data_IF_466605562102
#
_entry.id   IF_466605562102
#
_cell.length_a   1.000
_cell.length_b   1.000
_cell.length_c   1.000
_cell.angle_alpha   90.00
_cell.angle_beta   90.00
_cell.angle_gamma   90.00
#
_symmetry.space_group_name_H-M   'P 1'
#
loop_
_entity.id
_entity.type
_entity.pdbx_description
1 polymer ?
#
# COMPACT_ATOMS: atom_id res chain seq x y z
N UNK A 1 -12.87 2.35 -0.07
CA UNK A 1 -12.35 3.52 0.45
C UNK A 1 -10.83 3.42 -0.67
N UNK A 2 -10.62 4.47 -0.55
CA UNK A 2 -9.52 4.61 -1.81
C UNK A 2 -8.20 4.34 -1.32
N UNK A 3 -7.03 4.39 -2.25
CA UNK A 3 -5.66 4.58 -1.79
C UNK A 3 -4.96 5.80 -1.06
N UNK A 4 -5.65 7.42 -1.49
CA UNK A 4 -5.00 7.83 -0.21
C UNK A 4 -5.59 8.39 0.72
N UNK A 5 -6.70 7.42 1.63
CA UNK A 5 -7.07 7.08 2.66
C UNK A 5 -6.09 5.86 3.36
N UNK A 6 -5.52 5.11 2.80
CA UNK A 6 -4.20 3.94 3.00
C UNK A 6 -2.60 5.07 3.02
N UNK A 7 -2.95 6.08 2.29
CA UNK A 7 -1.63 6.36 2.35
C UNK A 7 -1.38 7.43 3.76
N UNK A 8 -2.53 8.06 3.81
CA UNK A 8 -2.83 9.47 5.22
C UNK A 8 -2.96 7.90 6.58
N UNK A 9 -3.06 6.85 6.28
CA UNK A 9 -2.92 5.98 7.37
C UNK A 9 -1.20 5.36 7.58
N UNK A 10 -0.28 5.42 6.17
CA UNK A 10 1.31 5.14 6.61
C UNK A 10 1.91 5.92 6.79
N UNK A 11 1.63 7.37 6.71
CA UNK A 11 2.06 8.39 6.93
C UNK A 11 2.03 8.48 8.10
N UNK A 12 0.77 8.76 8.81
CA UNK A 12 0.47 8.98 10.23
C UNK A 12 0.76 7.66 10.97
N UNK A 13 1.10 6.48 10.81
CA UNK A 13 1.63 5.49 11.83
C UNK A 13 3.62 5.45 11.58
N UNK A 14 4.12 6.27 10.23
CA UNK A 14 5.42 6.35 10.37
C UNK A 14 5.82 7.75 11.16
N UNK A 15 5.15 8.26 11.59
CA UNK A 15 5.44 9.71 11.81
C UNK A 15 4.61 9.90 13.80
N UNK A 16 4.11 8.49 14.00
CA UNK A 16 3.36 8.75 15.49
C UNK A 16 4.39 7.91 16.27
N UNK A 17 4.97 8.79 17.49
CA UNK A 17 5.60 7.97 18.16
C UNK A 17 5.04 6.72 18.94
N UNK A 18 5.52 5.70 19.54
CA UNK A 18 5.03 4.68 20.42
C UNK A 18 4.23 3.70 19.98
N UNK A 19 3.67 2.65 20.94
CA UNK A 19 3.00 1.74 20.65
C UNK A 19 1.25 1.82 20.51
N UNK A 20 1.08 2.94 21.87
CA UNK A 20 -0.55 2.76 21.88
C UNK A 20 -1.12 4.14 20.93
N UNK A 21 -0.62 5.09 20.16
CA UNK A 21 -0.78 5.80 19.14
C UNK A 21 -1.07 5.48 18.02
N UNK A 22 -0.08 4.22 17.63
CA UNK A 22 -0.27 3.32 16.59
C UNK A 22 -1.37 2.37 16.82
N UNK A 23 -1.50 1.95 17.72
CA UNK A 23 -2.82 0.59 18.28
C UNK A 23 -4.19 1.95 17.74
N UNK A 24 -4.22 2.99 18.45
CA UNK A 24 -5.91 4.43 18.08
C UNK A 24 -5.71 4.10 16.53
N UNK A 25 -4.70 4.37 15.58
CA UNK A 25 -4.65 4.86 14.20
C UNK A 25 -5.35 3.14 13.89
N UNK A 26 -4.92 1.90 14.19
CA UNK A 26 -5.29 0.88 13.73
C UNK A 26 -6.43 1.03 14.06
N UNK A 27 -6.79 0.85 15.21
CA UNK A 27 -8.27 0.52 15.77
C UNK A 27 -9.46 1.65 14.65
N UNK A 28 -9.02 3.02 14.74
CA UNK A 28 -10.00 4.14 13.59
C UNK A 28 -9.70 3.59 12.13
N UNK A 29 -8.76 2.72 11.86
CA UNK A 29 -8.92 2.28 10.26
C UNK A 29 -9.75 1.48 10.33
N UNK A 30 -9.70 0.32 11.34
CA UNK A 30 -11.21 -0.91 11.76
C UNK A 30 -12.49 -0.18 11.71
N UNK A 31 -12.70 0.55 12.30
CA UNK A 31 -14.30 1.17 12.44
C UNK A 31 -14.78 1.97 11.61
N UNK A 32 -13.64 2.65 10.57
CA UNK A 32 -13.89 3.51 10.06
C UNK A 32 -13.66 3.04 8.50
N UNK A 33 -12.90 2.24 7.74
CA UNK A 33 -13.11 1.72 6.69
C UNK A 33 -14.03 0.63 6.06
N UNK A 34 -14.70 0.10 5.22
CA UNK A 34 -15.93 -0.73 4.50
C UNK A 34 -15.14 -1.78 4.41
N UNK A 35 -15.32 -3.18 4.54
CA UNK A 35 -15.19 -4.31 4.32
C UNK A 35 -15.16 -4.44 2.70
N UNK A 36 -14.85 -5.22 1.51
CA UNK A 36 -13.22 -6.08 1.93
C UNK A 36 -12.00 -4.81 2.33
N UNK A 37 -12.14 -3.74 1.87
CA UNK A 37 -10.78 -2.31 2.25
C UNK A 37 -9.63 -2.48 3.05
N UNK A 38 -10.99 -2.84 4.55
CA UNK A 38 -10.35 -2.88 5.70
C UNK A 38 -10.00 -4.49 5.84
N UNK A 39 -9.90 -4.91 5.72
CA UNK A 39 -9.28 -6.67 5.21
C UNK A 39 -7.89 -6.00 4.42
N UNK A 40 -7.85 -5.95 3.63
CA UNK A 40 -6.74 -5.79 2.39
C UNK A 40 -5.83 -4.93 3.05
N UNK A 41 -6.19 -3.27 3.58
CA UNK A 41 -5.38 -3.03 4.41
C UNK A 41 -4.67 -3.75 5.72
N UNK A 42 -5.59 -4.66 6.55
CA UNK A 42 -4.98 -5.11 7.42
C UNK A 42 -4.03 -6.52 6.82
N UNK A 43 -3.92 -6.75 5.95
CA UNK A 43 -3.55 -7.88 5.20
C UNK A 43 -1.56 -6.82 4.24
N UNK A 44 -1.97 -6.09 4.18
CA UNK A 44 -1.20 -5.00 3.69
C UNK A 44 -0.18 -5.09 4.90
N UNK A 45 -0.53 -4.30 5.97
CA UNK A 45 0.25 -4.10 7.18
C UNK A 45 0.89 -5.13 7.59
N UNK A 46 -0.16 -6.57 7.53
CA UNK A 46 1.10 -7.53 8.28
C UNK A 46 2.08 -8.33 7.20
N UNK A 47 1.80 -7.35 6.13
CA UNK A 47 2.57 -8.01 4.97
C UNK A 47 2.78 -9.53 4.63
N UNK A 48 1.17 -9.86 4.54
CA UNK A 48 0.51 -11.20 3.84
C UNK A 48 0.31 -11.03 2.45
N UNK A 49 0.08 -9.95 1.32
CA UNK A 49 -0.18 -9.41 0.11
C UNK A 49 1.22 -9.93 -0.64
N UNK A 50 0.79 -10.58 -1.49
CA UNK A 50 2.00 -10.89 -2.67
C UNK A 50 1.18 -11.01 -4.31
N UNK A 51 1.52 -10.36 -5.02
CA UNK A 51 1.56 -10.16 -6.77
C UNK A 51 2.50 -11.24 -7.16
N UNK A 52 1.73 -11.47 -8.62
CA UNK A 52 2.30 -12.25 -9.48
C UNK A 52 3.35 -11.33 -10.21
N UNK A 53 2.83 -10.14 -10.63
CA UNK A 53 3.24 -9.60 -12.14
C UNK A 53 3.95 -8.11 -11.17
N UNK A 54 3.29 -7.42 -10.41
CA UNK A 54 3.66 -6.41 -9.48
C UNK A 54 4.63 -6.05 -8.80
N UNK A 55 5.98 -6.30 -9.53
CA UNK A 55 7.54 -6.39 -8.60
C UNK A 55 8.10 -5.23 -8.73
N UNK A 56 9.05 -4.58 -8.03
CA UNK A 56 9.63 -3.70 -8.15
C UNK A 56 10.22 -3.35 -9.01
N UNK A 57 11.18 -5.03 -9.75
CA UNK A 57 11.45 -4.60 -11.47
C UNK A 57 10.31 -3.84 -12.66
N UNK A 58 9.48 -4.05 -12.30
CA UNK A 58 8.11 -2.95 -13.22
C UNK A 58 8.22 -2.04 -12.81
N UNK A 59 8.03 -1.44 -11.69
CA UNK A 59 7.92 0.06 -11.25
C UNK A 59 9.83 0.41 -11.89
N UNK A 60 10.61 -0.05 -11.67
CA UNK A 60 12.08 0.08 -12.25
C UNK A 60 11.90 0.71 -13.77
N UNK A 61 11.51 -0.64 -14.78
CA UNK A 61 10.75 -0.31 -15.95
C UNK A 61 9.88 1.22 -16.44
N UNK A 62 8.84 1.04 -15.29
CA UNK A 62 8.14 2.02 -15.66
C UNK A 62 8.36 3.88 -15.48
N UNK A 63 9.46 3.41 -15.30
CA UNK A 63 9.87 4.87 -14.21
C UNK A 63 11.22 4.93 -15.33
N UNK A 64 12.17 4.52 -16.03
CA UNK A 64 12.79 4.43 -17.00
C UNK A 64 11.98 4.71 -18.26
N UNK A 65 10.81 4.38 -18.25
CA UNK A 65 10.50 5.06 -19.69
C UNK A 65 10.39 6.34 -19.51
N UNK A 66 10.13 6.97 -18.85
CA UNK A 66 9.40 8.30 -18.41
C UNK A 66 10.35 9.62 -17.68
N UNK A 67 11.24 8.92 -17.24
CA UNK A 67 12.89 9.53 -16.70
C UNK A 67 14.03 9.95 -16.98
N UNK A 68 15.08 10.72 -17.28
CA UNK A 68 16.08 10.15 -17.94
C UNK A 68 16.73 9.55 -16.53
N UNK A 69 17.70 8.49 -17.20
CA UNK A 69 18.55 7.45 -16.24
C UNK A 69 18.84 8.38 -14.96
N UNK A 70 20.05 9.07 -15.33
CA UNK A 70 21.16 9.90 -14.32
C UNK A 70 19.99 10.87 -13.68
N UNK A 71 19.52 11.64 -13.93
CA UNK A 71 18.31 11.97 -12.87
C UNK A 71 17.53 11.10 -11.89
N UNK A 72 17.15 9.90 -12.15
CA UNK A 72 16.81 8.69 -11.74
C UNK A 72 17.85 8.00 -11.05
N UNK A 73 18.87 8.15 -10.82
CA UNK A 73 20.23 7.50 -10.39
C UNK A 73 20.86 8.56 -9.38
N UNK A 74 20.46 9.51 -9.31
CA UNK A 74 20.76 11.15 -8.27
C UNK A 74 19.53 11.06 -7.25
N UNK A 75 18.37 11.07 -7.86
CA UNK A 75 17.21 10.69 -7.22
C UNK A 75 17.25 9.48 -6.16
N UNK A 76 17.40 8.43 -6.62
CA UNK A 76 17.54 7.35 -5.62
C UNK A 76 18.33 7.49 -4.49
N UNK A 77 19.90 7.70 -5.06
CA UNK A 77 21.17 8.13 -4.14
C UNK A 77 20.80 8.79 -3.22
N UNK A 78 20.29 10.14 -3.37
CA UNK A 78 19.43 10.85 -2.13
C UNK A 78 18.25 10.02 -1.23
N UNK A 79 17.29 9.92 -1.98
CA UNK A 79 16.03 9.30 -1.15
C UNK A 79 16.47 8.29 -0.36
N UNK A 80 17.09 6.84 -0.92
CA UNK A 80 17.39 5.52 -0.43
C UNK A 80 16.31 5.13 -0.41
N UNK A 81 15.02 4.81 -0.65
CA UNK A 81 13.71 4.33 -1.27
C UNK A 81 12.96 3.77 -2.14
N UNK A 82 13.14 3.00 -2.79
CA UNK A 82 12.91 2.93 -4.84
C UNK A 82 11.24 3.02 -4.89
N UNK A 83 10.29 2.84 -3.80
CA UNK A 83 8.90 3.34 -4.07
C UNK A 83 8.92 4.51 -3.61
N UNK A 84 9.12 5.79 -2.74
CA UNK A 84 9.42 6.87 -2.44
C UNK A 84 10.26 8.03 -3.56
N UNK A 85 11.46 7.18 -4.11
CA UNK A 85 11.99 7.56 -5.14
C UNK A 85 11.17 7.74 -6.60
N UNK A 86 10.20 6.64 -6.66
CA UNK A 86 9.27 7.03 -7.77
C UNK A 86 8.04 7.86 -7.69
N UNK A 87 7.44 7.56 -6.38
CA UNK A 87 6.41 8.22 -6.08
C UNK A 87 6.84 9.79 -6.08
N UNK A 88 7.65 10.03 -5.87
CA UNK A 88 8.46 11.70 -6.23
C UNK A 88 8.51 12.17 -7.70
N UNK A 89 9.26 11.13 -8.04
CA UNK A 89 9.97 11.21 -9.72
C UNK A 89 8.39 11.05 -10.46
N UNK A 90 7.79 10.39 -10.43
CA UNK A 90 6.20 10.45 -11.49
C UNK A 90 6.04 11.43 -11.96
N UNK A 91 5.90 11.79 -13.10
CA UNK A 91 5.33 12.72 -13.86
C UNK A 91 3.87 13.33 -13.60
N UNK A 92 3.28 14.30 -13.30
CA UNK A 92 2.44 14.78 -12.88
C UNK A 92 1.48 14.61 -14.39
N UNK A 93 0.21 14.17 -14.86
CA UNK A 93 -0.83 14.57 -15.95
C UNK A 93 -1.67 14.98 -15.00
N UNK A 94 -1.50 16.87 -15.36
CA UNK A 94 -3.01 17.24 -15.04
C UNK A 94 -4.74 16.88 -15.69
N UNK A 95 -3.90 15.85 -16.28
CA UNK A 95 -5.59 15.74 -17.47
C UNK A 95 -6.26 13.99 -16.37
N UNK A 96 -5.06 13.83 -15.83
CA UNK A 96 -5.49 12.24 -15.25
C UNK A 96 -6.74 12.71 -14.37
N UNK A 97 -7.90 12.45 -14.87
CA UNK A 97 -8.88 12.75 -13.44
C UNK A 97 -9.87 11.21 -13.47
N UNK A 98 -9.40 10.18 -13.92
CA UNK A 98 -9.91 8.92 -12.59
C UNK A 98 -9.65 8.74 -11.51
N UNK A 99 -11.31 8.88 -10.61
CA UNK A 99 -11.30 8.51 -9.36
C UNK A 99 -10.38 7.44 -8.14
N UNK A 100 -8.90 7.61 -7.46
CA UNK A 100 -8.69 7.02 -6.96
C UNK A 100 -9.03 5.76 -7.11
N UNK A 101 -8.49 4.81 -6.85
CA UNK A 101 -8.94 3.10 -6.81
C UNK A 101 -8.80 2.41 -5.17
N UNK A 102 -9.93 1.29 -4.86
CA UNK A 102 -10.14 1.01 -3.94
C UNK A 102 -8.87 -0.37 -3.84
N UNK A 103 -8.65 -0.54 -2.21
CA UNK A 103 -7.56 -1.38 -1.91
C UNK A 103 -7.95 -2.47 -2.89
N UNK A 104 -9.29 -3.00 -2.53
CA UNK A 104 -10.03 -4.25 -3.05
C UNK A 104 -9.79 -4.27 -4.28
N UNK A 105 -10.27 -3.14 -5.00
CA UNK A 105 -10.50 -3.11 -6.44
C UNK A 105 -8.93 -3.23 -6.96
N UNK A 106 -7.82 -2.43 -6.61
CA UNK A 106 -6.32 -2.79 -6.89
C UNK A 106 -5.61 -4.20 -7.01
N UNK A 107 -6.45 -5.23 -5.28
CA UNK A 107 -5.87 -6.17 -5.25
C UNK A 107 -6.80 -7.17 -6.55
N UNK A 108 -8.06 -7.40 -6.24
CA UNK A 108 -8.56 -8.05 -7.41
C UNK A 108 -8.07 -7.62 -8.78
N UNK A 109 -8.17 -6.66 -9.27
CA UNK A 109 -7.54 -6.06 -10.41
C UNK A 109 -6.10 -6.48 -10.97
N UNK A 110 -5.40 -6.31 -10.13
CA UNK A 110 -3.82 -6.82 -10.73
C UNK A 110 -4.02 -9.01 -10.32
N UNK A 111 -5.10 -9.33 -9.61
CA UNK A 111 -5.04 -10.93 -9.97
C UNK A 111 -5.65 -11.45 -11.44
N UNK A 112 -6.73 -10.94 -11.68
CA UNK A 112 -7.67 -10.91 -12.66
C UNK A 112 -6.84 -10.40 -14.23
N UNK A 113 -5.93 -9.21 -13.67
CA UNK A 113 -5.22 -8.76 -15.01
C UNK A 113 -4.36 -9.79 -15.89
N UNK A 114 -4.47 -9.75 -17.26
CA UNK A 114 -3.41 -10.47 -17.93
C UNK A 114 -2.06 -9.66 -17.46
N UNK A 115 -0.86 -11.00 -17.61
CA UNK A 115 0.20 -10.18 -17.52
C UNK A 115 0.97 -9.16 -17.64
N UNK A 116 0.73 -9.07 -19.37
CA UNK A 116 0.61 -7.92 -20.24
C UNK A 116 -0.10 -6.70 -19.80
N UNK A 117 -0.77 -6.99 -19.46
CA UNK A 117 -1.51 -5.32 -18.75
C UNK A 117 -1.80 -4.63 -17.81
N UNK A 118 -1.13 -5.56 -16.71
CA UNK A 118 -0.64 -4.96 -15.69
C UNK A 118 0.38 -3.70 -15.20
N UNK A 119 1.19 -4.23 -16.55
CA UNK A 119 1.66 -2.50 -16.67
C UNK A 119 1.52 -1.25 -17.03
N UNK A 120 0.43 -1.30 -17.77
CA UNK A 120 -0.45 0.11 -18.29
C UNK A 120 -1.69 0.50 -17.40
N UNK A 121 -2.28 -0.81 -16.60
CA UNK A 121 -3.24 -0.26 -15.58
C UNK A 121 -2.36 0.48 -14.04
N UNK A 122 -1.38 -0.09 -14.00
CA UNK A 122 -0.23 0.57 -12.92
C UNK A 122 -0.06 1.90 -13.15
N UNK A 123 0.60 1.65 -14.44
CA UNK A 123 0.83 3.93 -14.74
C UNK A 123 -0.61 4.61 -14.99
N UNK A 124 -1.90 3.72 -15.11
CA UNK A 124 -2.75 4.71 -15.56
C UNK A 124 -3.24 4.94 -13.81
N UNK A 125 -3.04 4.26 -12.89
CA UNK A 125 -3.46 4.86 -11.47
C UNK A 125 -2.23 5.39 -10.99
N UNK A 126 -1.49 5.43 -11.06
CA UNK A 126 -0.45 6.48 -11.04
C UNK A 126 -0.12 7.71 -11.57
N UNK A 127 -0.67 7.79 -12.39
CA UNK A 127 -0.59 8.78 -13.05
C UNK A 127 -2.40 9.67 -12.26
N UNK A 128 -3.03 9.47 -11.96
CA UNK A 128 -4.17 10.02 -11.24
C UNK A 128 -4.11 9.92 -10.16
N UNK A 129 -2.53 9.80 -9.26
CA UNK A 129 -2.73 9.76 -7.79
C UNK A 129 -1.42 11.06 -7.48
N UNK A 130 -1.35 11.79 -6.60
CA UNK A 130 -0.42 12.70 -5.91
C UNK A 130 0.90 11.29 -4.80
N UNK A 131 2.16 12.35 -4.64
CA UNK A 131 3.02 11.50 -4.50
C UNK A 131 2.93 10.41 -3.30
N UNK A 132 1.99 11.03 -2.10
CA UNK A 132 1.56 10.49 -1.07
C UNK A 132 0.94 8.60 -1.26
N UNK A 133 -0.23 9.15 -2.20
CA UNK A 133 -1.07 8.05 -2.42
C UNK A 133 -0.33 7.17 -3.62
N UNK A 134 0.30 7.78 -4.59
CA UNK A 134 1.55 6.85 -5.51
C UNK A 134 2.79 6.03 -4.59
N UNK A 135 2.85 6.41 -3.80
CA UNK A 135 3.65 5.92 -2.55
C UNK A 135 2.83 4.76 -1.86
N UNK A 136 2.25 4.87 -1.36
CA UNK A 136 0.76 3.90 -0.95
C UNK A 136 0.29 2.56 -2.15
N UNK A 137 0.34 3.39 -3.27
CA UNK A 137 -0.06 2.09 -4.10
C UNK A 137 1.01 1.32 -3.91
N UNK A 138 2.27 1.96 -4.60
CA UNK A 138 3.91 0.82 -4.88
C UNK A 138 3.80 -0.07 -3.53
N UNK A 139 3.64 0.39 -2.56
CA UNK A 139 4.13 -0.37 -1.28
C UNK A 139 3.05 -1.06 -1.11
N UNK A 140 1.76 -1.26 -1.15
CA UNK A 140 0.67 -1.72 -1.14
C UNK A 140 0.95 -3.39 -2.00
N UNK A 141 1.60 -2.84 -3.44
CA UNK A 141 1.52 -3.97 -4.45
C UNK A 141 3.24 -4.78 -4.16
N UNK A 142 4.00 -3.63 -3.69
CA UNK A 142 5.33 -4.15 -3.54
C UNK A 142 5.56 -5.20 -1.96
N UNK A 143 5.02 -4.52 -1.42
CA UNK A 143 4.98 -4.71 -0.02
C UNK A 143 6.20 -3.79 1.12
N UNK A 144 6.55 -4.32 2.20
CA UNK A 144 7.96 -3.70 2.82
C UNK A 144 7.07 -1.96 3.04
N UNK A 145 6.66 -2.18 3.95
CA UNK A 145 5.65 -0.70 4.06
C UNK A 145 6.55 0.23 5.21
N UNK A 146 7.28 -0.47 5.99
CA UNK A 146 8.21 0.14 7.01
C UNK A 146 7.31 1.08 7.92
N UNK A 147 6.42 1.04 8.09
CA UNK A 147 5.52 2.56 8.80
C UNK A 147 6.09 1.96 10.35
N UNK A 148 6.23 1.17 10.83
CA UNK A 148 6.95 0.71 12.30
C UNK A 148 5.50 0.26 13.03
N UNK A 149 4.75 -0.50 12.20
CA UNK A 149 3.20 -1.24 12.23
C UNK A 149 3.77 -3.04 11.96
N UNK A 150 3.88 -3.52 13.23
CA UNK A 150 4.35 -5.00 12.99
C UNK A 150 2.55 -5.52 12.84
N UNK A 151 2.99 -6.85 12.07
CA UNK A 151 2.12 -7.97 12.08
C UNK A 151 0.72 -7.87 13.33
N UNK A 152 1.52 -8.51 14.90
CA UNK A 152 1.84 -8.58 16.13
C UNK A 152 0.32 -7.46 16.64
N UNK A 153 1.21 -6.26 16.15
CA UNK A 153 0.69 -5.01 16.11
C UNK A 153 -0.82 -4.83 15.52
N UNK A 154 -0.74 -5.12 14.54
CA UNK A 154 -1.93 -5.43 13.93
C UNK A 154 -3.20 -6.15 13.93
N UNK A 155 -2.87 -7.32 14.63
CA UNK A 155 -3.58 -8.43 15.22
C UNK A 155 -3.89 -7.58 16.95
N UNK A 156 -3.19 -7.53 17.43
CA UNK A 156 -3.61 -6.52 18.61
C UNK A 156 -4.93 -5.52 18.27
N UNK A 157 -4.53 -4.60 17.49
CA UNK A 157 -5.36 -3.56 16.74
C UNK A 157 -6.92 -4.05 16.20
N UNK A 158 -7.12 -4.93 15.91
CA UNK A 158 -7.79 -5.96 15.22
C UNK A 158 -8.57 -6.91 16.71
N UNK A 159 -7.65 -7.69 17.53
CA UNK A 159 -8.33 -7.90 18.82
C UNK A 159 -8.98 -6.69 19.56
N UNK A 160 -8.21 -5.71 19.90
CA UNK A 160 -9.50 -4.45 20.60
C UNK A 160 -9.98 -4.07 19.96
N UNK A 161 -10.19 -4.09 18.65
CA UNK A 161 -11.33 -3.59 18.18
C UNK A 161 -12.42 -4.29 17.89
N UNK A 162 -12.27 -6.01 17.35
CA UNK A 162 -13.30 -6.32 17.41
C UNK A 162 -13.96 -7.21 18.79
N UNK A 163 -13.24 -6.70 19.69
CA UNK A 163 -13.57 -7.33 20.92
C UNK A 163 -12.90 -8.82 21.30
N UNK A 164 -12.34 -9.42 20.11
CA UNK A 164 -11.98 -10.73 20.46
C UNK A 164 -10.64 -10.87 20.85
N UNK A 165 -10.73 -12.02 21.75
CA UNK A 165 -9.25 -12.53 22.33
C UNK A 165 -8.13 -12.63 21.15
N UNK A 166 -6.94 -12.07 21.46
CA UNK A 166 -5.93 -11.81 20.24
C UNK A 166 -5.33 -13.75 19.92
N UNK A 167 -5.46 -14.62 20.84
CA UNK A 167 -5.52 -15.63 20.41
C UNK A 167 -5.73 -16.60 19.88
N UNK A 168 -7.07 -16.41 19.91
CA UNK A 168 -7.91 -16.64 18.84
C UNK A 168 -8.31 -16.20 16.90
N UNK A 169 -7.50 -14.98 17.17
CA UNK A 169 -7.34 -14.32 15.60
C UNK A 169 -5.54 -14.68 15.09
N UNK A 170 -4.95 -14.87 16.13
CA UNK A 170 -3.53 -15.54 16.25
C UNK A 170 -4.09 -17.22 15.72
N UNK A 171 -4.89 -17.96 16.12
CA UNK A 171 -4.80 -19.13 15.94
C UNK A 171 -5.48 -19.56 14.52
N UNK A 172 -6.44 -18.60 14.42
CA UNK A 172 -7.26 -18.47 12.87
C UNK A 172 -6.42 -17.79 11.65
N UNK A 173 -5.17 -16.93 11.90
CA UNK A 173 -4.66 -16.31 11.07
C UNK A 173 -3.99 -16.83 9.73
N UNK A 174 -3.23 -18.08 10.25
CA UNK A 174 -2.77 -19.25 9.31
C UNK A 174 -3.79 -19.77 8.18
N UNK A 175 -5.25 -19.71 8.82
CA UNK A 175 -6.40 -20.40 7.93
C UNK A 175 -7.05 -19.38 7.14
N UNK A 176 -6.92 -18.67 7.01
CA UNK A 176 -7.89 -17.27 6.57
C UNK A 176 -6.97 -16.37 5.54
N UNK A 177 -7.38 -16.80 4.12
CA UNK A 177 -6.32 -16.08 3.42
C UNK A 177 -6.74 -14.49 3.22
N UNK A 178 -6.05 -13.93 2.90
CA UNK A 178 -6.22 -12.21 2.85
C UNK A 178 -7.03 -11.94 1.66
N UNK A 179 -8.42 -11.38 1.79
CA UNK A 179 -10.09 -10.71 1.24
C UNK A 179 -9.05 -10.31 -0.26
#
# INVERSE_FOLDING_TARGET
MSIPAFATLLERLLFSPGRHAKLALLRQWFETQPDPDRGVGLAAIAGELSFRTAKPGLFRELIAARTDPALFAMSYDYVGDLAETIALLWPDDARANAPPPGLAEVVATLEMAPRAEVPAILARWLDGLDAGARLALIKLVTGGLRVGASARLAKTALAEWSGQPVNEIEELWHGVPPP
#
